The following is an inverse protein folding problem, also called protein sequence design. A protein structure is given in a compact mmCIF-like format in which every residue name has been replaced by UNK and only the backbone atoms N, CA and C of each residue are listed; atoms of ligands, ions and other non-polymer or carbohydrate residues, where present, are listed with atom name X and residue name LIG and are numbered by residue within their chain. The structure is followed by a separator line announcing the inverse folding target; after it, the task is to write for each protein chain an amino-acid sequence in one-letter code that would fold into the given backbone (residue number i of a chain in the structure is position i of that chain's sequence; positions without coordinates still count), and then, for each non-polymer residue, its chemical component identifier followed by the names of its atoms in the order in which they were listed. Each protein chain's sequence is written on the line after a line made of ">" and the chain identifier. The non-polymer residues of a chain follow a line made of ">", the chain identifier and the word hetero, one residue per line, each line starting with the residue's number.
data_IF_274318070752
#
_entry.id   IF_274318070752
#
_cell.length_a   1.000
_cell.length_b   1.000
_cell.length_c   1.000
_cell.angle_alpha   90.00
_cell.angle_beta   90.00
_cell.angle_gamma   90.00
#
_symmetry.space_group_name_H-M   'P 1'
#
loop_
_entity.id
_entity.type
_entity.pdbx_description
1 polymer ?
#
# COMPACT_ATOMS: atom_id res chain seq x y z
N UNK A 1 2.49 -5.11 7.40
CA UNK A 1 2.44 -5.72 5.95
C UNK A 1 1.19 -6.00 5.19
N UNK A 2 0.53 -5.44 4.44
CA UNK A 2 -0.94 -6.12 4.19
C UNK A 2 -0.84 -6.41 2.97
N UNK A 3 -2.01 -6.76 2.28
CA UNK A 3 -1.90 -7.72 1.08
C UNK A 3 -2.39 -6.84 0.18
N UNK A 4 -3.90 -5.92 0.22
CA UNK A 4 -4.29 -5.33 -0.63
C UNK A 4 -5.21 -3.62 0.05
N UNK A 5 -5.35 -3.14 -0.83
CA UNK A 5 -5.85 -1.50 -0.23
C UNK A 5 -6.86 -1.90 0.66
N UNK A 6 -8.16 -2.92 0.16
CA UNK A 6 -9.60 -3.54 0.54
C UNK A 6 -9.49 -4.12 2.19
N UNK A 7 -8.77 -4.61 2.51
CA UNK A 7 -8.29 -5.42 3.76
C UNK A 7 -8.50 -4.44 5.01
N UNK A 8 -8.42 -2.84 4.94
CA UNK A 8 -9.10 -2.32 5.60
C UNK A 8 -9.94 -1.98 6.03
N UNK A 9 -10.44 -2.72 7.40
CA UNK A 9 -11.44 -2.69 8.04
C UNK A 9 -11.39 -1.36 8.82
N UNK A 10 -12.29 -0.35 8.68
CA UNK A 10 -12.78 0.34 9.25
C UNK A 10 -13.08 0.53 11.00
N UNK A 11 -13.14 -1.14 11.63
CA UNK A 11 -13.44 -1.50 12.84
C UNK A 11 -11.52 -1.50 14.02
N UNK A 12 -10.58 -1.43 12.77
CA UNK A 12 -9.32 -1.78 12.74
C UNK A 12 -8.66 -0.66 12.79
N UNK A 13 -9.28 0.13 11.47
CA UNK A 13 -8.82 1.50 10.95
C UNK A 13 -8.45 2.62 11.71
N UNK A 14 -8.34 2.67 13.02
CA UNK A 14 -7.64 3.81 13.79
C UNK A 14 -6.45 3.92 14.38
N UNK A 15 -6.07 2.46 14.77
CA UNK A 15 -4.58 2.20 15.45
C UNK A 15 -3.81 2.10 14.06
N UNK A 16 -4.38 1.48 12.95
CA UNK A 16 -3.16 1.26 11.67
C UNK A 16 -3.46 1.97 10.56
N UNK A 17 -4.04 3.27 10.80
CA UNK A 17 -3.77 4.63 9.92
C UNK A 17 -2.47 4.89 10.34
N UNK A 18 -1.80 4.88 9.11
CA UNK A 18 -0.09 5.40 9.55
C UNK A 18 -0.20 6.96 9.30
N UNK A 19 -1.19 7.28 8.42
CA UNK A 19 -2.02 8.82 8.22
C UNK A 19 -2.57 9.45 9.23
N UNK A 20 -3.08 8.83 10.01
CA UNK A 20 -3.58 9.36 11.06
C UNK A 20 -2.35 10.23 12.17
N UNK A 21 -1.37 9.47 12.21
CA UNK A 21 -0.01 9.97 12.79
C UNK A 21 0.76 10.96 11.80
N UNK A 22 1.26 10.71 10.24
CA UNK A 22 1.43 11.37 9.24
C UNK A 22 0.41 12.82 8.01
N UNK A 23 -0.70 12.08 8.36
CA UNK A 23 -1.44 13.41 7.44
C UNK A 23 -1.63 14.28 8.35
N UNK A 24 -1.50 14.44 9.49
CA UNK A 24 -1.33 16.05 10.14
C UNK A 24 -0.10 16.72 10.07
N UNK A 25 1.10 15.96 9.98
CA UNK A 25 2.11 16.43 9.68
C UNK A 25 2.57 16.95 8.08
N UNK A 26 1.44 15.91 6.89
CA UNK A 26 1.64 16.19 5.87
C UNK A 26 0.93 17.49 5.68
N UNK A 27 -0.47 17.53 6.31
CA UNK A 27 -1.22 18.97 6.08
C UNK A 27 -0.17 20.15 7.01
N UNK A 28 -0.09 19.84 7.78
CA UNK A 28 0.81 21.06 8.69
C UNK A 28 2.57 21.12 7.26
N UNK A 29 2.62 20.44 6.54
CA UNK A 29 3.60 20.71 5.40
C UNK A 29 2.98 21.75 4.04
N UNK A 30 1.84 21.64 4.11
CA UNK A 30 1.27 22.04 3.02
C UNK A 30 0.00 23.67 3.39
N UNK A 31 -0.08 23.88 4.88
CA UNK A 31 -0.51 24.90 5.29
C UNK A 31 -0.56 26.04 4.68
N UNK A 32 -0.99 26.53 3.46
CA UNK A 32 -0.35 28.08 2.78
C UNK A 32 -1.22 27.88 1.52
N UNK A 33 -0.85 26.26 0.62
CA UNK A 33 -1.36 26.07 -0.78
C UNK A 33 -2.59 26.04 -0.67
N UNK A 34 -3.54 26.80 -1.76
CA UNK A 34 -4.73 26.54 -2.42
C UNK A 34 -5.01 24.68 -2.21
N UNK A 35 -6.46 24.54 -1.43
CA UNK A 35 -7.01 23.45 -1.21
C UNK A 35 -6.97 22.52 -2.49
N UNK A 36 -6.98 22.49 -3.80
CA UNK A 36 -6.59 21.79 -4.58
C UNK A 36 -5.10 21.00 -4.74
N UNK A 37 -3.93 21.88 -4.69
CA UNK A 37 -2.95 21.24 -4.62
C UNK A 37 -2.76 20.68 -3.21
N UNK A 38 -3.31 20.53 -2.24
CA UNK A 38 -2.72 20.01 -0.68
C UNK A 38 -3.64 18.53 -1.23
N UNK A 39 -4.75 18.74 -1.64
CA UNK A 39 -4.99 17.20 -1.87
C UNK A 39 -4.45 16.47 -2.72
N UNK A 40 -3.93 17.19 -3.77
CA UNK A 40 -3.46 16.49 -4.74
C UNK A 40 -1.71 15.62 -4.13
N UNK A 41 -1.32 16.81 -3.27
CA UNK A 41 -0.21 16.45 -2.59
C UNK A 41 -0.09 15.18 -1.75
N UNK A 42 -1.34 15.08 -0.60
CA UNK A 42 -1.44 14.33 -0.01
C UNK A 42 -2.05 12.78 -0.41
N UNK A 43 -2.92 12.93 -1.80
CA UNK A 43 -3.58 11.63 -2.64
C UNK A 43 -1.84 11.05 -2.94
N UNK A 44 -1.01 11.76 -3.85
CA UNK A 44 0.16 10.95 -4.26
C UNK A 44 0.90 10.57 -2.78
N UNK A 45 1.44 11.00 -2.10
CA UNK A 45 1.74 10.52 -0.53
C UNK A 45 1.21 9.14 -0.28
N UNK A 46 0.48 8.97 0.01
CA UNK A 46 -0.85 8.26 0.31
C UNK A 46 -0.67 6.72 -1.29
N UNK A 47 -0.57 7.12 -2.34
CA UNK A 47 -0.13 6.48 -3.35
C UNK A 47 0.89 6.00 -3.37
N UNK A 48 1.85 6.56 -2.98
CA UNK A 48 3.75 5.85 -2.40
C UNK A 48 3.72 4.81 -1.37
N UNK A 49 2.90 5.72 -0.21
CA UNK A 49 2.96 4.75 0.71
C UNK A 49 2.50 3.46 0.88
N UNK A 50 0.76 3.85 0.19
CA UNK A 50 0.65 2.28 -0.69
C UNK A 50 1.40 1.04 -1.15
N UNK A 51 1.70 1.96 -2.16
CA UNK A 51 2.90 1.06 -3.05
C UNK A 51 4.33 0.20 -2.09
N UNK A 52 4.12 1.18 -1.25
CA UNK A 52 5.52 0.20 -0.41
C UNK A 52 5.02 -1.01 0.81
N UNK A 53 3.72 -0.72 1.22
CA UNK A 53 3.37 -1.09 2.01
C UNK A 53 2.45 -2.43 1.63
N UNK A 54 1.47 -2.09 1.11
CA UNK A 54 0.88 -3.74 0.25
C UNK A 54 1.76 -4.52 -0.42
N UNK A 55 1.27 -5.40 -0.62
CA UNK A 55 2.21 -6.36 -1.28
C UNK A 55 1.76 -6.62 -2.95
N UNK A 56 0.23 -6.38 -2.89
CA UNK A 56 -0.34 -6.07 -4.12
C UNK A 56 0.41 -5.40 -5.39
N UNK A 57 0.75 -4.09 -4.77
CA UNK A 57 0.72 -2.45 -4.95
C UNK A 57 2.11 -2.50 -5.46
N UNK A 58 3.07 -3.41 -4.80
CA UNK A 58 4.67 -3.28 -5.41
C UNK A 58 5.06 -3.60 -6.37
N UNK A 59 6.15 -3.12 -7.22
CA UNK A 59 7.07 -3.49 -8.17
C UNK A 59 7.80 -4.75 -7.69
N UNK A 60 7.63 -5.71 -9.12
CA UNK A 60 8.04 -6.82 -8.75
C UNK A 60 9.73 -6.78 -8.99
N UNK A 61 10.49 -7.02 -8.08
CA UNK A 61 11.63 -7.59 -7.33
C UNK A 61 12.36 -8.00 -8.90
N UNK A 62 11.97 -9.11 -9.81
CA UNK A 62 12.82 -9.01 -11.14
C UNK A 62 12.25 -8.19 -12.26
N UNK A 63 11.00 -7.51 -11.82
CA UNK A 63 10.78 -6.79 -13.23
C UNK A 63 10.13 -5.37 -12.64
N UNK A 64 10.55 -4.22 -12.39
CA UNK A 64 10.15 -3.50 -11.31
C UNK A 64 9.23 -2.61 -12.79
N UNK A 65 8.73 -3.07 -13.97
CA UNK A 65 7.40 -2.19 -14.76
C UNK A 65 6.70 -2.64 -13.96
N UNK A 66 6.20 -3.98 -13.81
CA UNK A 66 4.77 -4.38 -13.21
C UNK A 66 4.37 -4.41 -11.80
N UNK A 67 3.37 -4.42 -11.39
CA UNK A 67 3.36 -4.35 -10.10
C UNK A 67 3.19 -6.48 -9.84
N UNK A 68 2.99 -6.72 -8.68
CA UNK A 68 2.75 -8.36 -8.13
C UNK A 68 0.91 -8.46 -8.62
N UNK A 69 0.50 -7.44 -8.33
CA UNK A 69 -0.85 -7.75 -9.09
C UNK A 69 -1.01 -7.74 -10.47
N UNK A 70 -0.59 -7.19 -11.21
CA UNK A 70 -0.19 -7.38 -12.81
C UNK A 70 0.37 -8.66 -13.13
N UNK A 71 1.16 -8.85 -11.87
CA UNK A 71 2.10 -10.46 -12.74
C UNK A 71 1.05 -11.22 -12.33
N UNK A 72 0.13 -11.57 -11.15
CA UNK A 72 -0.30 -12.05 -10.57
C UNK A 72 -1.69 -12.20 -11.80
N UNK A 73 -2.33 -11.26 -12.52
CA UNK A 73 -3.27 -11.20 -13.68
C UNK A 73 -2.65 -11.67 -14.63
N UNK A 74 -1.74 -11.61 -15.26
CA UNK A 74 -0.62 -12.71 -16.35
C UNK A 74 -0.80 -13.49 -16.40
N UNK A 75 -0.40 -14.23 -15.52
CA UNK A 75 -0.26 -15.74 -14.83
C UNK A 75 -1.79 -16.42 -14.58
N UNK A 76 -2.75 -15.92 -14.36
CA UNK A 76 -3.98 -16.23 -14.54
C UNK A 76 -4.37 -16.34 -16.06
N UNK A 77 -4.31 -15.17 -16.51
CA UNK A 77 -4.14 -15.44 -18.08
C UNK A 77 -3.70 -15.98 -18.87
N UNK A 78 -2.35 -16.36 -18.39
CA UNK A 78 -1.59 -17.69 -19.17
C UNK A 78 -1.67 -19.28 -18.71
N UNK A 79 -2.31 -19.44 -17.44
CA UNK A 79 -2.60 -20.41 -17.29
C UNK A 79 -4.10 -21.17 -17.47
N UNK A 80 -5.04 -19.99 -17.45
CA UNK A 80 -6.36 -20.32 -17.49
C UNK A 80 -7.41 -20.78 -16.01
N UNK A 81 -6.62 -20.59 -15.12
CA UNK A 81 -6.91 -20.82 -13.53
C UNK A 81 -7.08 -19.56 -12.83
N UNK A 82 -7.99 -18.98 -12.03
CA UNK A 82 -7.71 -18.38 -11.11
C UNK A 82 -6.85 -18.30 -9.61
N UNK A 83 -6.51 -17.30 -9.69
CA UNK A 83 -5.06 -17.58 -8.91
C UNK A 83 -5.02 -16.23 -8.03
N UNK A 84 -5.20 -16.41 -6.28
CA UNK A 84 -5.11 -15.07 -5.52
C UNK A 84 -4.42 -15.38 -4.15
N UNK A 85 -3.52 -14.75 -3.95
CA UNK A 85 -2.66 -14.70 -2.38
C UNK A 85 -3.27 -14.64 -1.43
N UNK A 86 -4.07 -15.76 -0.92
CA UNK A 86 -4.63 -15.71 -0.08
C UNK A 86 -3.66 -15.02 1.53
N UNK A 87 -2.77 -15.44 2.05
CA UNK A 87 -1.97 -14.92 3.36
C UNK A 87 -0.81 -15.22 2.95
N UNK A 88 0.33 -14.39 3.20
CA UNK A 88 1.93 -14.09 3.32
C UNK A 88 2.42 -13.33 4.66
N UNK A 89 3.33 -14.11 5.07
CA UNK A 89 4.04 -14.21 6.16
C UNK A 89 5.56 -13.80 5.62
N UNK A 90 5.81 -12.33 6.35
CA UNK A 90 7.55 -11.85 6.38
C UNK A 90 8.06 -12.52 7.86
N UNK A 91 8.63 -13.20 7.74
CA UNK A 91 9.97 -13.59 9.37
C UNK A 91 11.30 -12.87 8.90
N UNK A 92 11.56 -11.64 9.55
CA UNK A 92 13.03 -11.03 9.73
C UNK A 92 13.49 -11.78 11.29
N UNK A 93 15.08 -11.57 11.47
CA UNK A 93 15.29 -11.93 12.51
C UNK A 93 15.72 -11.13 12.78
N UNK A 94 15.33 -10.85 14.51
CA UNK A 94 15.70 -9.47 15.01
C UNK A 94 14.80 -8.22 14.99
N UNK A 95 13.44 -8.89 14.95
CA UNK A 95 12.43 -7.80 14.56
C UNK A 95 11.80 -8.00 15.67
N UNK A 96 11.28 -6.91 16.49
CA UNK A 96 10.84 -7.02 18.21
C UNK A 96 9.46 -6.91 17.37
N UNK A 97 8.90 -8.05 18.51
CA UNK A 97 7.30 -8.47 18.32
C UNK A 97 6.53 -7.25 19.15
N UNK A 98 6.33 -6.36 18.96
CA UNK A 98 5.12 -5.58 20.00
C UNK A 98 3.59 -5.86 19.72
#
# INVERSE_FOLDING_TARGET
>A
MFLNHQEWNPKFGDRLNPLKGNARSIEAEVTGKPDNIVKKIVEGKIEKYFGSVCLLDQAFIKNPDQTINDLVSLKIAELGENKVIRRFARYALGEETE
#
